data_IF_521001572488
#
_entry.id   IF_521001572488
#
_cell.length_a   1.000
_cell.length_b   1.000
_cell.length_c   1.000
_cell.angle_alpha   90.00
_cell.angle_beta   90.00
_cell.angle_gamma   90.00
#
_symmetry.space_group_name_H-M   'P 1'
#
loop_
_entity.id
_entity.type
_entity.pdbx_description
1 polymer ?
#
# COMPACT_ATOMS: atom_id res chain seq x y z
N UNK A 1 12.32 10.03 -28.21
CA UNK A 1 11.64 10.43 -27.25
C UNK A 1 10.43 9.67 -26.81
N UNK A 2 9.62 9.82 -27.49
CA UNK A 2 7.87 8.77 -27.27
C UNK A 2 8.46 7.29 -26.93
N UNK A 3 9.20 6.24 -27.52
CA UNK A 3 9.76 5.25 -26.97
C UNK A 3 10.25 4.72 -25.69
N UNK A 4 11.00 5.84 -24.85
CA UNK A 4 11.62 5.20 -23.89
C UNK A 4 10.48 6.12 -22.97
N UNK A 5 9.95 7.15 -23.07
CA UNK A 5 8.45 7.45 -21.92
C UNK A 5 7.70 6.03 -22.05
N UNK A 6 7.22 5.89 -23.46
CA UNK A 6 6.25 4.34 -23.51
C UNK A 6 6.87 3.44 -22.76
N UNK A 7 8.14 2.99 -22.79
CA UNK A 7 8.31 2.03 -21.56
C UNK A 7 8.55 1.89 -20.11
N UNK A 8 8.97 3.27 -19.80
CA UNK A 8 8.63 3.12 -18.23
C UNK A 8 7.26 3.73 -18.00
N UNK A 9 6.46 4.00 -18.45
CA UNK A 9 5.26 3.95 -18.35
C UNK A 9 4.29 2.65 -18.57
N UNK A 10 4.70 1.81 -20.08
CA UNK A 10 4.63 0.13 -19.26
C UNK A 10 5.04 -0.51 -18.17
N UNK A 11 6.08 -0.04 -17.74
CA UNK A 11 6.87 -1.05 -16.25
C UNK A 11 6.02 -0.79 -15.64
N UNK A 12 5.34 0.51 -15.36
CA UNK A 12 4.53 0.85 -13.70
C UNK A 12 2.99 0.32 -13.93
N UNK A 13 2.51 0.00 -14.96
CA UNK A 13 1.42 -0.52 -15.17
C UNK A 13 1.52 -1.77 -15.43
N UNK A 14 2.31 -2.54 -15.54
CA UNK A 14 3.05 -3.85 -15.09
C UNK A 14 3.02 -4.26 -13.87
N UNK A 15 3.86 -3.64 -13.10
CA UNK A 15 3.54 -3.29 -11.56
C UNK A 15 2.07 -3.33 -10.83
N UNK A 16 0.90 -2.21 -11.34
CA UNK A 16 0.14 -2.68 -11.30
C UNK A 16 -0.86 -3.99 -11.65
N UNK A 17 -0.57 -4.64 -12.73
CA UNK A 17 -0.81 -5.90 -12.68
C UNK A 17 -0.64 -7.14 -12.12
N UNK A 18 0.84 -7.13 -11.80
CA UNK A 18 1.44 -8.19 -10.98
C UNK A 18 0.95 -7.94 -9.14
N UNK A 19 0.55 -6.60 -8.87
CA UNK A 19 -0.25 -6.73 -7.59
C UNK A 19 -1.09 -6.56 -7.81
N UNK A 20 -2.30 -7.00 -8.57
CA UNK A 20 -3.41 -7.28 -8.92
C UNK A 20 -3.48 -9.17 -8.75
N UNK A 21 -2.69 -9.45 -9.11
CA UNK A 21 -2.51 -10.86 -9.39
C UNK A 21 -2.90 -11.18 -7.45
N UNK A 22 -1.63 -10.76 -6.44
CA UNK A 22 -1.60 -10.91 -5.09
C UNK A 22 -3.24 -11.01 -4.41
N UNK A 23 -3.59 -9.45 -4.89
CA UNK A 23 -4.93 -8.92 -4.95
C UNK A 23 -6.26 -10.45 -5.14
N UNK A 24 -6.31 -10.93 -6.46
CA UNK A 24 -6.95 -11.55 -6.92
C UNK A 24 -6.93 -13.07 -6.26
N UNK A 25 -6.44 -13.24 -5.43
CA UNK A 25 -6.20 -14.63 -4.86
C UNK A 25 -6.80 -13.97 -3.37
N UNK A 26 -6.68 -12.89 -2.67
CA UNK A 26 -7.88 -12.52 -1.70
C UNK A 26 -9.13 -13.04 -1.57
N UNK A 27 -9.52 -12.64 -2.21
CA UNK A 27 -10.95 -13.07 -2.60
C UNK A 27 -11.49 -14.94 -2.41
N UNK A 28 -10.08 -16.00 -3.49
CA UNK A 28 -10.83 -17.16 -3.02
C UNK A 28 -9.95 -17.43 -2.22
N UNK A 29 -9.49 -16.95 -0.94
CA UNK A 29 -9.05 -17.37 0.50
C UNK A 29 -10.46 -17.24 1.27
N UNK A 30 -10.82 -15.84 0.70
CA UNK A 30 -12.17 -15.55 1.91
C UNK A 30 -13.29 -16.55 0.99
N UNK A 31 -13.41 -17.17 -0.06
CA UNK A 31 -14.69 -18.21 -0.32
C UNK A 31 -13.91 -19.61 -0.08
N UNK A 32 -12.80 -19.90 0.11
CA UNK A 32 -12.19 -21.17 0.44
C UNK A 32 -12.18 -21.43 1.69
N UNK A 33 -12.06 -20.69 3.06
CA UNK A 33 -12.15 -20.20 4.13
C UNK A 33 -13.85 -20.68 4.31
N UNK A 34 -14.63 -19.79 4.09
CA UNK A 34 -16.08 -19.68 4.34
C UNK A 34 -16.76 -21.10 3.76
N UNK A 35 -16.11 -21.84 2.91
CA UNK A 35 -16.34 -23.26 2.35
C UNK A 35 -15.66 -24.07 3.50
N UNK A 36 -14.77 -24.28 4.26
CA UNK A 36 -13.90 -24.80 5.29
C UNK A 36 -15.07 -24.68 6.37
N UNK A 37 -15.59 -23.45 6.76
CA UNK A 37 -16.22 -23.14 8.15
C UNK A 37 -17.22 -23.70 8.34
N UNK A 38 -18.05 -23.85 6.63
CA UNK A 38 -19.32 -24.63 6.81
C UNK A 38 -19.24 -25.87 6.36
N UNK A 39 -17.94 -26.42 6.30
CA UNK A 39 -17.72 -28.18 6.38
C UNK A 39 -17.48 -28.56 7.35
N UNK A 40 -16.90 -27.70 8.63
CA UNK A 40 -16.29 -28.14 9.75
C UNK A 40 -17.91 -28.26 10.49
N UNK A 41 -19.19 -27.80 10.14
CA UNK A 41 -20.46 -27.76 11.06
C UNK A 41 -21.32 -28.86 10.39
N UNK A 42 -20.36 -29.74 9.49
CA UNK A 42 -20.67 -31.39 9.58
C UNK A 42 -22.04 -31.17 8.03
N UNK A 43 -21.71 -29.89 6.93
CA UNK A 43 -22.70 -29.86 5.92
C UNK A 43 -22.27 -30.04 4.39
N UNK A 44 -23.14 -30.72 4.16
CA UNK A 44 -22.09 -31.79 2.74
C UNK A 44 -21.65 -30.73 1.95
N UNK A 45 -20.64 -31.33 0.94
CA UNK A 45 -19.57 -30.40 -0.02
C UNK A 45 -20.49 -29.44 -1.15
N UNK A 46 -21.35 -30.11 -1.15
CA UNK A 46 -22.58 -29.38 -2.34
C UNK A 46 -23.11 -27.66 -1.53
N UNK A 47 -23.79 -28.01 -0.33
CA UNK A 47 -24.43 -26.92 0.60
C UNK A 47 -23.38 -25.85 1.07
N UNK A 48 -21.89 -26.72 1.18
CA UNK A 48 -20.90 -25.91 1.63
C UNK A 48 -20.33 -24.36 0.86
N UNK A 49 -20.22 -25.37 -0.37
CA UNK A 49 -19.85 -24.20 -1.74
C UNK A 49 -20.65 -23.36 -1.78
N UNK A 50 -22.26 -23.66 -2.15
CA UNK A 50 -23.34 -22.64 -1.78
C UNK A 50 -23.19 -21.38 -1.15
N UNK A 51 -23.01 -22.13 0.36
CA UNK A 51 -23.05 -21.11 1.47
C UNK A 51 -21.90 -20.09 1.65
N UNK A 52 -20.41 -20.61 1.24
CA UNK A 52 -19.69 -20.14 1.32
C UNK A 52 -19.76 -19.26 0.39
N UNK A 53 -19.95 -19.36 -1.04
CA UNK A 53 -19.92 -18.35 -1.40
C UNK A 53 -21.27 -17.21 -1.17
N UNK A 54 -22.32 -17.42 -0.63
CA UNK A 54 -23.10 -16.37 -0.29
C UNK A 54 -22.63 -15.53 1.06
N UNK A 55 -22.01 -16.20 1.94
CA UNK A 55 -21.21 -15.23 2.92
C UNK A 55 -19.81 -14.55 2.93
N UNK A 56 -19.36 -15.15 1.83
CA UNK A 56 -17.98 -14.98 1.20
C UNK A 56 -18.53 -13.19 0.66
N UNK A 57 -19.51 -13.04 -0.20
CA UNK A 57 -20.11 -12.00 -1.35
C UNK A 57 -20.08 -10.58 -0.68
N UNK A 58 -20.11 -10.57 0.86
CA UNK A 58 -20.06 -9.02 1.54
C UNK A 58 -18.49 -8.88 1.64
N UNK A 59 -17.74 -9.79 2.45
CA UNK A 59 -16.65 -9.42 2.51
C UNK A 59 -15.95 -8.72 1.30
N UNK A 60 -16.21 -9.72 0.24
CA UNK A 60 -15.24 -9.70 -1.08
C UNK A 60 -15.59 -8.17 -1.55
N UNK A 61 -17.16 -7.92 -1.57
CA UNK A 61 -17.40 -6.53 -2.15
C UNK A 61 -17.03 -5.08 -1.56
N UNK A 62 -17.01 -5.54 0.09
CA UNK A 62 -16.52 -4.01 0.75
C UNK A 62 -15.09 -4.10 0.79
N UNK A 63 -14.49 -5.63 0.70
CA UNK A 63 -12.86 -5.09 0.50
C UNK A 63 -12.23 -4.26 -0.76
N UNK A 64 -12.92 -4.67 -1.72
CA UNK A 64 -12.94 -4.43 -3.00
C UNK A 64 -12.80 -2.86 -3.83
N UNK A 65 -14.21 -2.51 -3.25
CA UNK A 65 -14.71 -1.37 -3.32
C UNK A 65 -14.09 -0.37 -2.18
N UNK A 66 -13.09 -0.32 -1.62
CA UNK A 66 -12.24 0.14 -0.64
C UNK A 66 -11.16 0.90 -1.44
N UNK A 67 -10.73 -0.14 -1.94
CA UNK A 67 -9.50 -0.23 -2.98
C UNK A 67 -10.03 0.26 -4.07
N UNK A 68 -10.91 -0.03 -4.91
CA UNK A 68 -11.55 0.99 -6.03
C UNK A 68 -11.45 2.65 -5.25
N UNK A 69 -11.96 2.99 -4.35
CA UNK A 69 -12.09 4.13 -3.45
C UNK A 69 -10.91 4.64 -3.65
N UNK A 70 -9.82 4.06 -3.35
CA UNK A 70 -8.36 4.72 -3.71
C UNK A 70 -7.70 4.44 -5.39
N UNK A 71 -8.20 3.77 -5.59
CA UNK A 71 -7.81 3.41 -6.98
C UNK A 71 -8.76 4.85 -7.79
N UNK A 72 -9.61 5.23 -7.55
CA UNK A 72 -10.55 6.56 -8.34
C UNK A 72 -9.78 7.90 -7.77
N UNK A 73 -9.45 7.42 -6.60
CA UNK A 73 -8.90 8.94 -6.06
C UNK A 73 -7.79 9.37 -6.87
N UNK A 74 -6.63 7.86 -7.13
CA UNK A 74 -5.81 8.47 -7.58
C UNK A 74 -5.94 8.35 -9.40
N UNK A 75 -6.99 7.87 -9.81
CA UNK A 75 -7.29 8.69 -11.15
C UNK A 75 -7.49 9.86 -11.42
N UNK A 76 -7.73 10.63 -10.41
CA UNK A 76 -8.66 11.48 -10.33
C UNK A 76 -7.36 12.93 -9.78
N UNK A 77 -6.62 12.67 -8.79
CA UNK A 77 -5.42 13.32 -8.35
C UNK A 77 -4.16 12.93 -8.94
N UNK A 78 -3.92 12.01 -10.19
CA UNK A 78 -2.91 11.42 -10.58
C UNK A 78 -2.68 12.03 -11.77
N UNK A 79 -1.52 12.20 -12.07
CA UNK A 79 -0.89 12.71 -13.38
C UNK A 79 0.04 11.82 -14.41
N UNK A 80 -0.15 11.13 -15.55
CA UNK A 80 0.21 10.60 -16.21
C UNK A 80 0.35 9.07 -15.78
N UNK A 81 1.59 8.75 -15.76
CA UNK A 81 2.03 7.27 -15.05
C UNK A 81 1.21 6.57 -14.43
N UNK A 82 0.73 7.54 -12.86
CA UNK A 82 -0.24 7.13 -11.94
C UNK A 82 -1.91 6.92 -12.14
N UNK A 83 -2.12 7.79 -13.21
CA UNK A 83 -3.61 7.32 -13.84
C UNK A 83 -3.58 6.41 -14.82
N UNK A 84 -2.56 6.06 -15.21
CA UNK A 84 -2.52 4.63 -16.08
C UNK A 84 -2.64 3.36 -14.87
N UNK A 85 -1.84 3.53 -13.82
CA UNK A 85 -1.69 2.84 -12.85
C UNK A 85 -3.06 2.51 -12.35
N UNK A 86 -3.61 3.55 -11.95
CA UNK A 86 -4.73 3.73 -11.01
C UNK A 86 -6.04 2.68 -12.12
N UNK A 87 -5.82 2.86 -13.62
CA UNK A 87 -6.84 2.26 -14.16
C UNK A 87 -6.71 1.07 -14.24
N UNK A 88 -5.49 0.46 -14.05
CA UNK A 88 -5.00 -1.41 -14.25
C UNK A 88 -5.53 -1.84 -12.99
N UNK A 89 -4.58 -0.88 -11.65
CA UNK A 89 -5.41 -1.49 -10.69
C UNK A 89 -6.69 -1.41 -10.69
N UNK A 90 -7.84 -0.76 -10.87
CA UNK A 90 -9.16 -0.23 -10.86
C UNK A 90 -9.95 -1.95 -11.95
N UNK A 91 -9.14 -1.92 -13.10
CA UNK A 91 -9.83 -2.71 -13.74
C UNK A 91 -9.62 -4.34 -13.58
N UNK A 92 -8.71 -4.18 -12.90
CA UNK A 92 -7.87 -5.84 -12.53
C UNK A 92 -8.87 -6.38 -11.06
N UNK A 93 -9.27 -5.42 -10.25
CA UNK A 93 -9.84 -5.64 -9.20
C UNK A 93 -11.10 -5.73 -9.38
N UNK A 94 -11.65 -4.99 -10.47
CA UNK A 94 -13.13 -5.61 -11.20
C UNK A 94 -13.35 -7.23 -12.13
N UNK A 95 -12.20 -7.79 -12.65
CA UNK A 95 -12.05 -8.61 -13.36
C UNK A 95 -11.58 -9.79 -12.23
N UNK A 96 -10.86 -9.52 -11.02
CA UNK A 96 -10.64 -10.26 -9.94
C UNK A 96 -11.66 -10.78 -9.40
N UNK A 97 -12.53 -9.84 -9.28
CA UNK A 97 -14.23 -9.96 -8.04
C UNK A 97 -15.24 -11.04 -9.33
N UNK A 98 -14.88 -10.45 -10.78
CA UNK A 98 -15.83 -11.63 -11.33
C UNK A 98 -15.20 -13.12 -11.57
N UNK A 99 -14.07 -12.81 -11.91
CA UNK A 99 -13.83 -14.33 -11.79
C UNK A 99 -13.56 -15.04 -10.30
N UNK A 100 -13.86 -14.53 -9.42
CA UNK A 100 -13.62 -15.49 -8.24
C UNK A 100 -15.37 -15.67 -7.90
N UNK A 101 -16.07 -14.47 -8.16
CA UNK A 101 -17.38 -15.06 -7.93
C UNK A 101 -18.45 -15.73 -9.21
N UNK A 102 -17.75 -15.58 -10.21
CA UNK A 102 -18.58 -16.36 -11.16
C UNK A 102 -17.71 -17.80 -11.73
N UNK A 103 -16.17 -17.46 -12.08
CA UNK A 103 -15.82 -18.08 -12.56
C UNK A 103 -15.10 -19.57 -11.57
N UNK A 104 -14.68 -18.87 -10.72
CA UNK A 104 -14.46 -19.59 -9.51
C UNK A 104 -15.46 -20.79 -8.99
N UNK A 105 -16.87 -20.29 -8.83
CA UNK A 105 -18.15 -20.96 -8.49
C UNK A 105 -18.38 -21.87 -9.34
N UNK A 106 -18.25 -21.88 -10.76
CA UNK A 106 -18.58 -22.53 -11.78
C UNK A 106 -17.41 -23.58 -11.99
N UNK A 107 -16.18 -23.26 -11.38
CA UNK A 107 -15.62 -24.92 -11.98
C UNK A 107 -15.50 -25.51 -10.83
N UNK A 108 -15.65 -24.86 -9.21
CA UNK A 108 -15.81 -25.80 -7.90
C UNK A 108 -17.13 -26.75 -8.11
N UNK A 109 -18.22 -26.36 -8.66
CA UNK A 109 -19.58 -27.06 -9.40
C UNK A 109 -19.30 -27.90 -10.18
N UNK A 110 -18.89 -27.38 -11.25
CA UNK A 110 -17.99 -28.87 -11.97
C UNK A 110 -16.89 -29.69 -11.48
N UNK A 111 -16.46 -29.89 -10.58
CA UNK A 111 -15.02 -30.13 -10.06
C UNK A 111 -16.19 -31.36 -9.19
N UNK A 112 -17.37 -30.70 -8.45
CA UNK A 112 -18.30 -31.60 -7.53
C UNK A 112 -19.23 -32.29 -8.65
N UNK A 113 -19.38 -32.17 -9.75
CA UNK A 113 -19.84 -32.73 -10.53
C UNK A 113 -19.56 -33.83 -11.19
N UNK A 114 -17.96 -33.87 -11.34
CA UNK A 114 -17.17 -34.74 -11.84
C UNK A 114 -16.37 -35.84 -11.12
N UNK A 115 -17.20 -36.12 -9.44
CA UNK A 115 -16.84 -36.87 -8.92
C UNK A 115 -16.00 -36.41 -7.60
N UNK A 116 -15.47 -35.05 -7.25
CA UNK A 116 -14.80 -34.68 -6.34
C UNK A 116 -15.85 -33.86 -5.27
N UNK A 117 -16.13 -35.08 -4.27
CA UNK A 117 -17.13 -34.89 -3.34
C UNK A 117 -16.86 -34.62 -2.02
N UNK A 118 -16.09 -35.90 -1.81
CA UNK A 118 -15.19 -35.97 -0.81
C UNK A 118 -14.73 -34.61 0.25
N UNK A 119 -14.85 -34.48 1.53
CA UNK A 119 -14.78 -33.41 2.35
C UNK A 119 -12.88 -33.42 2.21
N UNK A 120 -12.30 -34.29 2.18
CA UNK A 120 -10.48 -34.25 2.26
C UNK A 120 -10.46 -33.47 1.05
N UNK A 121 -10.53 -33.65 0.06
CA UNK A 121 -9.98 -32.71 -1.37
C UNK A 121 -10.10 -31.00 -0.76
N UNK A 122 -11.44 -30.61 0.11
CA UNK A 122 -11.42 -29.42 0.63
C UNK A 122 -11.10 -28.98 1.70
N UNK A 123 -11.04 -30.25 2.50
CA UNK A 123 -9.95 -29.62 3.91
C UNK A 123 -11.32 -28.98 5.28
N UNK A 124 -10.89 -29.49 6.22
CA UNK A 124 -11.65 -28.71 7.10
C UNK A 124 -11.11 -27.87 8.28
N UNK A 125 -11.63 -26.83 8.74
CA UNK A 125 -10.66 -25.82 9.70
C UNK A 125 -10.84 -26.80 10.86
N UNK A 126 -9.79 -26.72 11.74
CA UNK A 126 -9.91 -27.43 12.85
C UNK A 126 -10.02 -26.20 13.97
N UNK A 127 -10.77 -26.04 14.76
CA UNK A 127 -10.55 -25.02 16.10
C UNK A 127 -9.34 -24.64 16.40
N UNK A 128 -9.45 -23.26 16.51
CA UNK A 128 -7.36 -23.17 17.16
C UNK A 128 -8.23 -22.25 18.88
N UNK A 129 -7.26 -22.45 19.55
CA UNK A 129 -7.40 -22.09 20.80
C UNK A 129 -7.04 -20.53 20.71
N UNK A 130 -8.15 -19.85 21.19
CA UNK A 130 -8.07 -18.49 21.51
C UNK A 130 -6.65 -17.86 22.11
N UNK A 131 -6.72 -16.76 21.33
CA UNK A 131 -5.81 -15.98 21.40
C UNK A 131 -5.98 -14.48 22.44
N UNK A 132 -5.32 -14.03 23.12
CA UNK A 132 -5.91 -13.27 24.23
C UNK A 132 -4.94 -11.91 23.53
N UNK A 133 -5.46 -11.49 22.20
CA UNK A 133 -5.03 -9.92 21.82
C UNK A 133 -5.73 -8.97 22.84
N UNK A 134 -7.18 -8.59 22.86
CA UNK A 134 -7.10 -7.69 24.21
C UNK A 134 -6.59 -7.04 24.80
N UNK A 135 -6.07 -8.38 25.73
CA UNK A 135 -5.56 -8.53 27.03
C UNK A 135 -3.43 -7.94 26.93
N UNK A 136 -3.18 -8.26 25.60
CA UNK A 136 -1.70 -7.64 25.79
C UNK A 136 -2.28 -6.43 24.43
N UNK A 137 -3.15 -5.66 24.07
CA UNK A 137 -3.33 -4.49 23.68
C UNK A 137 -1.73 -3.17 23.63
N UNK A 138 -1.64 -3.38 25.22
CA UNK A 138 -0.73 -1.90 25.50
C UNK A 138 0.59 -2.22 24.92
N UNK A 139 0.54 -3.72 24.57
CA UNK A 139 2.12 -3.97 24.29
C UNK A 139 2.17 -3.61 22.49
N UNK A 140 0.88 -3.93 22.15
CA UNK A 140 0.64 -3.56 20.66
C UNK A 140 0.89 -2.24 20.54
N UNK A 141 0.52 -1.27 21.55
CA UNK A 141 -0.02 0.23 21.40
C UNK A 141 1.68 0.84 21.67
N UNK A 142 2.52 -0.23 22.81
CA UNK A 142 3.53 0.61 22.68
C UNK A 142 4.53 0.06 21.63
N UNK A 143 4.34 -1.05 20.66
CA UNK A 143 5.39 -1.35 19.56
C UNK A 143 5.31 0.08 18.63
N UNK A 144 3.59 0.12 17.97
CA UNK A 144 3.49 1.23 17.43
C UNK A 144 3.99 2.81 18.14
N UNK A 145 3.88 2.74 19.12
CA UNK A 145 4.10 4.55 19.65
C UNK A 145 5.82 3.77 19.88
N UNK A 146 6.22 3.26 19.40
CA UNK A 146 7.84 2.96 19.01
C UNK A 146 8.46 3.57 17.70
N UNK A 147 7.59 2.64 16.74
CA UNK A 147 7.77 2.71 15.06
C UNK A 147 7.20 4.16 15.07
N UNK A 148 5.88 5.18 15.79
CA UNK A 148 5.92 6.11 15.43
C UNK A 148 6.52 7.14 15.79
N UNK A 149 7.18 7.34 16.97
CA UNK A 149 8.20 7.49 17.43
C UNK A 149 9.83 7.86 16.65
N UNK A 150 10.19 6.46 16.35
CA UNK A 150 11.18 6.41 15.36
C UNK A 150 11.17 7.19 14.33
N UNK A 151 9.98 7.15 13.69
CA UNK A 151 9.22 8.22 12.26
C UNK A 151 9.66 9.48 12.27
N UNK A 152 9.38 10.08 13.51
CA UNK A 152 9.43 11.58 14.42
C UNK A 152 11.11 11.57 14.50
N UNK A 153 11.86 10.64 14.68
CA UNK A 153 13.24 11.03 15.15
C UNK A 153 14.58 10.89 13.82
N UNK A 154 13.55 10.00 12.62
CA UNK A 154 14.30 9.79 11.79
C UNK A 154 14.06 11.09 10.54
N UNK A 155 12.82 11.51 10.84
CA UNK A 155 12.34 12.67 9.96
C UNK A 155 13.34 14.14 10.43
N UNK A 156 13.46 14.29 11.46
CA UNK A 156 14.16 15.33 12.21
C UNK A 156 15.64 15.42 12.01
N UNK A 157 16.29 13.91 12.35
CA UNK A 157 17.46 13.77 11.91
C UNK A 157 17.81 13.92 10.57
N UNK A 158 17.26 13.78 9.20
CA UNK A 158 17.35 14.00 8.20
C UNK A 158 16.95 15.09 8.08
N UNK A 159 16.22 15.91 8.50
CA UNK A 159 16.18 17.52 8.46
C UNK A 159 17.53 18.10 8.88
N UNK A 160 18.07 17.71 9.58
CA UNK A 160 19.40 18.52 10.44
C UNK A 160 20.77 17.45 9.29
N UNK A 161 20.40 16.53 8.72
CA UNK A 161 21.79 15.79 8.31
C UNK A 161 21.83 16.59 6.72
N UNK A 162 20.79 16.61 6.32
CA UNK A 162 20.53 16.87 4.64
C UNK A 162 19.29 17.86 4.21
N UNK A 163 19.04 18.74 5.26
CA UNK A 163 18.20 19.46 4.85
C UNK A 163 16.53 19.37 4.41
N UNK A 164 16.22 18.59 3.93
CA UNK A 164 15.13 18.20 3.58
C UNK A 164 15.20 16.95 4.46
N UNK A 165 13.54 16.50 4.82
CA UNK A 165 12.85 16.12 6.05
C UNK A 165 13.12 14.91 5.08
N UNK A 166 12.51 14.60 3.44
CA UNK A 166 12.42 13.50 2.83
C UNK A 166 13.64 13.55 1.66
N UNK A 167 13.83 12.46 0.99
CA UNK A 167 14.67 12.72 0.00
C UNK A 167 13.47 12.85 -1.26
N UNK A 168 13.22 14.31 -1.64
CA UNK A 168 12.20 14.58 -2.71
C UNK A 168 12.85 14.39 -3.97
N UNK A 169 11.99 13.27 -4.49
CA UNK A 169 12.23 13.42 -6.69
C UNK A 169 11.48 14.73 -6.98
N UNK A 170 12.62 14.40 -8.47
CA UNK A 170 12.49 15.24 -9.01
C UNK A 170 10.83 16.05 -9.30
N UNK A 171 9.72 15.17 -9.42
CA UNK A 171 8.52 14.98 -9.13
C UNK A 171 7.80 15.99 -8.36
N UNK A 172 8.69 16.29 -7.40
CA UNK A 172 8.30 17.11 -6.10
C UNK A 172 9.29 18.14 -5.75
N UNK A 173 10.44 18.19 -5.89
CA UNK A 173 11.54 19.27 -6.13
C UNK A 173 10.81 20.54 -7.59
N UNK A 174 11.14 19.86 -8.65
CA UNK A 174 11.26 20.49 -9.74
C UNK A 174 12.52 20.41 -9.86
N UNK A 175 12.95 20.84 -11.31
CA UNK A 175 14.31 21.23 -11.70
C UNK A 175 14.52 20.27 -13.19
N UNK A 176 15.80 20.04 -12.93
CA UNK A 176 16.20 18.78 -14.58
C UNK A 176 17.21 17.57 -13.82
N UNK A 177 16.61 16.18 -14.68
CA UNK A 177 17.90 15.42 -14.11
C UNK A 177 18.48 14.80 -15.17
N UNK A 178 19.29 14.11 -15.36
CA UNK A 178 20.07 13.84 -16.58
C UNK A 178 20.29 12.00 -16.19
N UNK A 179 20.40 11.15 -16.65
CA UNK A 179 20.69 9.73 -16.73
C UNK A 179 21.60 9.98 -17.89
N UNK A 180 23.28 9.98 -17.38
CA UNK A 180 24.49 9.57 -18.33
C UNK A 180 24.91 8.26 -18.13
N UNK A 181 24.90 7.84 -19.20
CA UNK A 181 25.05 6.23 -19.35
C UNK A 181 26.91 6.57 -19.71
N UNK A 182 28.21 6.02 -18.76
CA UNK A 182 29.74 5.68 -19.25
C UNK A 182 29.86 4.78 -19.52
N UNK A 183 30.79 4.97 -20.99
CA UNK A 183 31.23 3.21 -21.21
C UNK A 183 31.63 2.71 -20.22
N UNK A 184 31.96 1.12 -20.43
CA UNK A 184 31.83 0.06 -20.04
C UNK A 184 33.90 0.12 -18.85
N UNK A 185 34.61 1.10 -20.13
CA UNK A 185 36.04 1.00 -19.75
C UNK A 185 35.99 2.61 -18.65
N UNK A 186 34.81 2.93 -18.33
CA UNK A 186 34.91 4.49 -17.46
C UNK A 186 34.41 4.64 -16.55
N UNK A 187 35.47 4.24 -15.34
CA UNK A 187 35.54 3.95 -13.82
C UNK A 187 34.69 5.37 -13.68
N UNK A 188 33.55 5.17 -13.08
CA UNK A 188 32.99 6.26 -12.17
C UNK A 188 33.61 6.22 -10.71
N UNK A 189 34.25 7.43 -11.21
CA UNK A 189 35.28 8.12 -9.62
C UNK A 189 34.86 9.22 -8.78
N UNK A 190 35.64 9.85 -7.96
CA UNK A 190 34.85 11.16 -7.31
C UNK A 190 35.92 12.05 -8.23
N UNK A 191 36.45 11.90 -8.86
CA UNK A 191 37.13 12.62 -10.22
C UNK A 191 36.17 13.10 -11.01
N UNK A 192 35.46 12.03 -12.09
CA UNK A 192 34.50 12.05 -13.20
C UNK A 192 33.27 12.66 -12.37
N UNK A 193 32.74 12.45 -11.24
CA UNK A 193 32.04 13.47 -10.14
C UNK A 193 31.70 15.16 -10.39
N UNK A 194 33.06 15.12 -10.02
CA UNK A 194 33.43 16.94 -9.49
C UNK A 194 33.51 17.32 -11.02
N UNK A 195 34.31 16.65 -12.49
CA UNK A 195 34.33 17.04 -13.66
C UNK A 195 32.64 17.22 -14.43
N UNK A 196 31.83 16.56 -13.99
CA UNK A 196 30.29 16.28 -14.61
C UNK A 196 29.81 17.28 -13.42
N UNK A 197 29.67 17.65 -12.19
CA UNK A 197 29.17 18.70 -11.51
C UNK A 197 30.02 20.08 -11.94
N UNK A 198 31.04 20.52 -12.58
CA UNK A 198 31.32 21.67 -13.22
C UNK A 198 31.12 22.13 -14.50
N UNK A 199 30.23 20.89 -14.92
CA UNK A 199 29.92 21.07 -16.37
C UNK A 199 28.63 21.90 -16.14
N UNK A 200 27.83 21.12 -15.13
CA UNK A 200 26.28 21.59 -14.74
C UNK A 200 26.44 23.01 -14.21
N UNK A 201 27.19 23.36 -13.09
CA UNK A 201 27.78 24.35 -12.79
C UNK A 201 27.65 25.69 -13.43
N UNK A 202 28.52 25.41 -14.29
CA UNK A 202 28.95 26.33 -15.34
C UNK A 202 27.68 26.66 -16.49
N UNK A 203 27.17 25.91 -16.72
CA UNK A 203 25.60 25.94 -17.61
C UNK A 203 24.62 26.42 -16.81
N UNK A 204 24.27 26.07 -15.85
CA UNK A 204 23.14 25.96 -14.89
C UNK A 204 23.25 27.34 -14.28
N UNK A 205 24.10 27.93 -13.63
CA UNK A 205 24.46 29.32 -13.06
C UNK A 205 24.07 28.53 -11.17
N UNK A 206 24.12 27.36 -11.11
CA UNK A 206 23.91 26.98 -9.88
C UNK A 206 24.71 25.92 -9.00
N UNK A 207 25.09 26.08 -8.17
CA UNK A 207 25.74 25.06 -7.13
C UNK A 207 24.66 24.26 -6.88
N UNK A 208 23.39 23.91 -7.59
CA UNK A 208 22.58 22.93 -6.65
C UNK A 208 22.54 21.98 -7.01
N UNK A 209 23.81 20.89 -7.45
CA UNK A 209 23.45 19.90 -8.24
C UNK A 209 23.94 18.30 -7.35
N UNK A 210 23.21 17.58 -7.33
CA UNK A 210 23.24 16.29 -6.71
C UNK A 210 23.22 15.11 -7.71
N UNK A 211 24.87 14.29 -7.52
CA UNK A 211 25.13 13.60 -8.09
C UNK A 211 25.15 11.67 -7.57
N UNK A 212 24.62 11.06 -8.43
CA UNK A 212 24.21 9.99 -7.63
C UNK A 212 24.87 8.44 -8.69
N UNK A 213 25.55 7.16 -8.31
CA UNK A 213 25.54 6.49 -9.26
C UNK A 213 24.21 5.51 -8.99
N UNK A 214 23.70 5.18 -10.40
CA UNK A 214 22.52 4.09 -10.74
C UNK A 214 23.49 2.67 -10.25
N UNK A 215 22.73 1.90 -9.26
CA UNK A 215 23.22 0.55 -8.80
C UNK A 215 23.03 0.14 -10.01
N UNK A 216 23.71 -1.34 -10.47
CA UNK A 216 24.04 -2.02 -11.80
C UNK A 216 24.29 -1.88 -12.72
N UNK A 217 24.71 -0.57 -12.95
CA UNK A 217 24.73 0.43 -14.70
C UNK A 217 25.92 1.14 -14.09
N UNK A 218 26.26 1.28 -15.29
CA UNK A 218 27.61 2.24 -15.30
C UNK A 218 27.47 3.74 -15.56
N UNK A 219 26.00 4.54 -15.27
CA UNK A 219 25.61 5.57 -15.12
C UNK A 219 25.45 6.18 -13.61
N UNK A 220 25.44 7.69 -14.20
CA UNK A 220 25.48 8.53 -13.39
C UNK A 220 23.99 9.58 -13.59
N UNK A 221 23.41 9.74 -12.19
CA UNK A 221 22.22 10.25 -12.18
C UNK A 221 22.26 11.62 -11.49
N UNK A 222 22.35 12.76 -12.63
CA UNK A 222 22.35 14.13 -12.27
C UNK A 222 21.16 14.96 -12.34
N UNK A 223 20.93 15.31 -10.59
CA UNK A 223 19.71 16.61 -10.47
C UNK A 223 20.04 17.91 -10.39
N UNK A 224 19.68 19.07 -10.98
CA UNK A 224 19.80 20.22 -11.10
C UNK A 224 18.72 20.84 -10.89
N UNK A 225 18.67 22.07 -10.98
CA UNK A 225 17.68 23.32 -10.99
C UNK A 225 17.21 22.68 -12.59
N UNK A 226 15.95 23.71 -12.52
CA UNK A 226 15.44 24.10 -14.10
C UNK A 226 16.20 24.50 -14.70
N UNK A 227 16.28 23.76 -15.74
CA UNK A 227 17.10 23.95 -17.40
C UNK A 227 16.70 24.55 -18.19
N UNK A 228 16.90 25.60 -19.22
CA UNK A 228 15.88 26.19 -20.40
C UNK A 228 16.84 25.15 -21.07
N UNK A 229 15.84 25.54 -22.52
CA UNK A 229 16.18 24.51 -23.99
C UNK A 229 17.78 24.76 -23.67
N UNK A 230 18.10 25.78 -23.93
CA UNK A 230 19.08 26.40 -24.62
C UNK A 230 20.92 25.78 -23.35
N UNK A 231 20.49 25.73 -21.92
CA UNK A 231 21.19 25.14 -21.33
C UNK A 231 21.08 24.06 -21.73
N UNK A 232 19.91 23.26 -21.59
CA UNK A 232 19.71 21.70 -21.57
C UNK A 232 20.82 21.27 -22.73
N UNK A 233 20.65 22.27 -24.24
CA UNK A 233 21.89 21.76 -24.91
C UNK A 233 23.01 21.57 -25.59
N UNK A 234 23.36 23.06 -23.93
CA UNK A 234 24.71 22.93 -23.88
C UNK A 234 25.53 22.19 -23.10
N UNK A 235 24.91 21.58 -22.07
CA UNK A 235 25.09 20.55 -21.20
C UNK A 235 25.16 19.16 -21.92
N UNK A 236 24.49 18.77 -22.51
CA UNK A 236 24.02 18.06 -23.50
C UNK A 236 25.19 17.99 -24.71
N UNK A 237 25.21 18.81 -25.11
CA UNK A 237 27.00 18.95 -26.18
C UNK A 237 27.87 18.76 -25.72
N UNK A 238 28.06 19.65 -24.25
CA UNK A 238 29.62 19.28 -23.97
C UNK A 238 29.88 17.82 -23.60
N UNK A 239 28.73 17.61 -22.55
CA UNK A 239 28.94 16.01 -22.11
C UNK A 239 29.64 15.31 -23.36
N UNK A 240 28.48 14.79 -24.62
CA UNK A 240 28.27 14.38 -25.39
C UNK A 240 30.12 14.12 -25.93
N UNK A 241 30.62 15.46 -26.53
CA UNK A 241 32.03 15.93 -27.03
C UNK A 241 33.22 15.36 -25.92
N UNK A 242 32.90 16.09 -24.45
CA UNK A 242 33.80 15.33 -23.94
C UNK A 242 34.29 13.71 -23.48
N UNK A 243 32.75 13.23 -23.24
CA UNK A 243 33.12 11.53 -23.03
C UNK A 243 32.65 10.96 -23.90
N UNK A 244 32.75 11.22 -24.95
CA UNK A 244 32.40 10.71 -26.59
C UNK A 244 30.63 9.80 -26.20
N UNK A 245 29.59 10.28 -25.31
CA UNK A 245 28.23 10.06 -25.59
C UNK A 245 27.55 10.02 -26.71
N UNK A 246 26.86 9.23 -27.59
CA UNK A 246 25.80 10.00 -28.06
C UNK A 246 24.52 10.49 -27.43
N UNK A 247 24.35 11.98 -27.92
CA UNK A 247 23.21 12.40 -26.94
C UNK A 247 22.10 11.53 -27.59
N UNK A 248 21.67 10.96 -27.77
CA UNK A 248 20.78 10.10 -28.10
C UNK A 248 20.29 9.00 -27.04
N UNK A 249 21.24 8.86 -26.19
CA UNK A 249 21.84 8.15 -24.75
C UNK A 249 21.66 8.61 -23.38
N UNK A 250 21.82 10.32 -23.68
CA UNK A 250 21.28 10.43 -22.61
C UNK A 250 20.14 10.73 -22.07
N UNK A 251 19.09 10.81 -21.24
CA UNK A 251 17.72 10.64 -20.89
C UNK A 251 17.81 12.11 -19.87
N UNK A 252 17.06 13.13 -20.91
CA UNK A 252 16.80 13.87 -20.03
C UNK A 252 15.42 14.23 -19.37
N UNK A 253 14.84 14.21 -17.89
CA UNK A 253 13.72 14.69 -18.23
C UNK A 253 14.00 15.98 -16.94
N UNK A 254 12.81 16.86 -17.15
CA UNK A 254 12.40 18.22 -16.84
C UNK A 254 10.84 18.87 -15.94
N UNK A 255 10.71 19.32 -15.25
CA UNK A 255 9.82 19.33 -14.66
C UNK A 255 9.78 21.06 -13.43
N UNK A 256 8.93 21.91 -14.59
CA UNK A 256 8.90 23.03 -13.81
C UNK A 256 8.40 23.16 -12.24
N UNK A 257 8.98 24.11 -11.40
CA UNK A 257 8.68 24.44 -9.94
C UNK A 257 7.43 24.38 -9.40
N UNK A 258 6.29 25.13 -10.77
CA UNK A 258 5.14 25.40 -10.08
C UNK A 258 4.50 23.90 -10.13
N UNK A 259 4.61 23.50 -11.53
CA UNK A 259 3.90 21.52 -11.87
C UNK A 259 4.29 20.71 -10.51
N UNK A 260 5.91 21.04 -9.81
CA UNK A 260 5.97 20.14 -8.57
C UNK A 260 5.10 20.64 -7.30
N UNK A 261 5.10 21.94 -7.11
CA UNK A 261 4.30 22.47 -6.36
C UNK A 261 2.88 21.95 -6.59
N UNK A 262 2.25 21.64 -7.38
CA UNK A 262 0.74 21.00 -7.60
C UNK A 262 0.73 19.71 -7.42
N UNK A 263 2.18 19.10 -8.00
CA UNK A 263 1.78 17.66 -7.26
C UNK A 263 2.14 17.24 -6.08
N UNK A 264 2.80 17.73 -4.99
CA UNK A 264 3.00 18.08 -3.66
C UNK A 264 1.71 18.37 -3.27
N UNK A 265 0.62 19.28 -3.05
CA UNK A 265 -0.34 19.64 -2.73
C UNK A 265 -1.67 19.06 -3.34
N UNK A 266 -1.49 17.62 -4.77
CA UNK A 266 -2.43 16.65 -4.86
C UNK A 266 -1.81 15.91 -4.47
N UNK A 267 -0.75 15.18 -3.74
CA UNK A 267 -0.40 14.17 -3.09
C UNK A 267 -0.90 14.18 -1.45
N UNK A 268 -1.23 15.41 -1.38
CA UNK A 268 -1.65 15.53 0.15
C UNK A 268 -3.31 15.20 0.20
N UNK A 269 -3.45 16.31 -0.71
CA UNK A 269 -5.11 15.95 -0.83
C UNK A 269 -5.89 14.57 -1.26
N UNK A 270 -4.99 13.92 -2.30
CA UNK A 270 -5.22 12.64 -2.13
C UNK A 270 -5.47 11.46 -1.66
N UNK A 271 -4.56 11.76 -0.24
CA UNK A 271 -4.24 10.96 0.54
C UNK A 271 -5.22 11.24 1.80
N UNK A 272 -5.83 12.65 1.97
CA UNK A 272 -6.68 13.12 2.82
C UNK A 272 -7.90 12.63 2.33
N UNK A 273 -8.64 12.88 1.21
CA UNK A 273 -9.38 12.80 0.55
C UNK A 273 -9.99 11.21 0.49
N UNK A 274 -9.07 10.44 0.15
CA UNK A 274 -8.62 8.84 0.13
C UNK A 274 -9.12 8.01 1.83
N UNK A 275 -8.69 8.86 2.75
CA UNK A 275 -8.90 8.73 3.79
C UNK A 275 -10.45 8.98 4.04
N UNK A 276 -11.06 10.57 4.08
CA UNK A 276 -12.50 11.00 4.16
C UNK A 276 -13.12 10.04 3.58
N UNK A 277 -13.47 9.26 2.42
CA UNK A 277 -13.70 8.80 1.74
C UNK A 277 -14.18 7.29 2.54
N UNK A 278 -13.20 6.67 2.96
CA UNK A 278 -12.97 5.67 3.97
C UNK A 278 -13.57 5.45 4.77
N UNK A 279 -13.36 6.68 5.52
CA UNK A 279 -14.73 7.13 6.70
C UNK A 279 -15.51 7.00 6.68
N UNK A 280 -15.88 7.63 5.45
CA UNK A 280 -17.54 7.87 5.20
C UNK A 280 -18.53 6.59 4.86
N UNK A 281 -17.72 5.36 3.89
CA UNK A 281 -18.03 3.92 3.69
C UNK A 281 -17.79 3.37 4.43
N UNK A 282 -16.83 2.65 5.95
CA UNK A 282 -17.24 2.26 6.78
C UNK A 282 -17.82 2.35 7.74
N UNK A 283 -18.27 3.63 7.79
CA UNK A 283 -19.49 4.35 8.88
C UNK A 283 -20.76 4.21 8.14
N UNK A 284 -20.94 4.37 6.64
CA UNK A 284 -22.32 3.57 6.19
C UNK A 284 -22.27 2.31 6.05
N UNK A 285 -21.30 1.27 5.71
CA UNK A 285 -21.50 0.18 5.83
C UNK A 285 -21.98 -0.65 7.21
N UNK A 286 -20.85 -0.08 8.52
CA UNK A 286 -21.53 -0.64 9.91
C UNK A 286 -22.32 -0.26 10.58
N UNK A 287 -22.35 1.06 10.32
CA UNK A 287 -23.64 2.13 11.22
C UNK A 287 -22.97 2.16 12.19
N UNK A 288 -21.73 2.10 12.77
CA UNK A 288 -20.69 2.54 13.87
C UNK A 288 -19.85 3.53 13.97
N UNK A 289 -19.85 4.51 14.32
CA UNK A 289 -18.33 5.91 14.08
C UNK A 289 -17.35 5.50 14.49
N UNK A 290 -17.47 4.19 16.05
CA UNK A 290 -16.62 3.57 16.37
C UNK A 290 -15.44 2.39 15.44
N UNK A 291 -15.95 1.86 14.67
CA UNK A 291 -15.07 1.19 13.64
C UNK A 291 -14.72 2.38 12.79
N UNK A 292 -15.56 2.91 12.04
CA UNK A 292 -14.76 3.97 11.15
C UNK A 292 -13.82 4.83 11.87
N UNK A 293 -13.81 5.05 12.89
CA UNK A 293 -12.48 6.36 13.38
C UNK A 293 -11.70 4.97 13.77
N UNK A 294 -11.44 3.69 14.11
CA UNK A 294 -10.68 3.02 14.64
C UNK A 294 -9.90 2.56 13.16
N UNK A 295 -10.60 2.00 12.01
CA UNK A 295 -10.02 1.79 11.22
C UNK A 295 -9.24 3.07 10.76
N UNK A 296 -9.22 3.97 10.14
CA UNK A 296 -9.10 5.38 9.93
C UNK A 296 -7.68 5.86 10.68
N UNK A 297 -7.59 5.30 11.95
CA UNK A 297 -6.29 5.60 13.24
C UNK A 297 -5.08 4.17 12.96
N UNK A 298 -6.27 3.11 12.35
CA UNK A 298 -4.69 2.00 12.02
C UNK A 298 -4.08 2.49 10.61
N UNK A 299 -5.49 3.11 9.81
CA UNK A 299 -4.54 3.21 8.75
C UNK A 299 -3.60 4.38 8.69
N UNK A 300 -3.85 5.57 9.43
CA UNK A 300 -2.63 6.76 9.50
C UNK A 300 -1.52 5.82 10.32
N UNK A 301 -1.71 5.25 11.25
CA UNK A 301 -0.60 4.71 11.79
C UNK A 301 0.66 3.77 10.77
N UNK A 302 -0.38 2.73 9.86
CA UNK A 302 0.26 2.49 8.41
C UNK A 302 0.87 3.28 7.77
N UNK A 303 -0.17 4.66 7.23
CA UNK A 303 0.39 5.41 6.62
C UNK A 303 2.07 6.35 7.55
N UNK A 304 2.43 6.34 8.31
CA UNK A 304 3.06 6.70 9.22
C UNK A 304 4.29 5.56 9.53
N UNK A 305 4.10 4.45 9.58
CA UNK A 305 4.64 3.32 9.08
C UNK A 305 5.68 3.50 8.01
N UNK A 306 4.66 3.60 7.00
CA UNK A 306 5.55 3.46 5.53
C UNK A 306 6.42 4.65 5.15
N UNK A 307 5.98 6.00 6.00
CA UNK A 307 6.96 6.99 5.35
C UNK A 307 7.96 7.00 6.68
N UNK A 308 8.32 6.29 7.72
CA UNK A 308 9.27 5.86 8.20
C UNK A 308 10.48 5.64 6.93
N UNK A 309 9.36 4.17 6.57
CA UNK A 309 10.32 3.23 5.50
C UNK A 309 11.45 4.14 4.94
N UNK A 310 10.36 5.35 3.83
CA UNK A 310 10.86 6.04 2.89
C UNK A 310 12.47 6.92 3.88
N UNK A 311 11.71 7.40 5.06
CA UNK A 311 12.74 8.32 5.95
C UNK A 311 13.97 7.75 6.03
N UNK A 312 14.05 6.62 6.57
CA UNK A 312 15.36 5.62 7.09
C UNK A 312 16.21 5.36 5.56
N UNK A 313 15.15 4.28 4.74
CA UNK A 313 15.99 4.01 3.35
C UNK A 313 16.28 5.11 2.53
N UNK A 314 15.73 6.45 2.75
CA UNK A 314 16.43 7.45 2.03
C UNK A 314 15.77 7.59 0.04
N UNK A 315 14.75 6.94 0.00
CA UNK A 315 13.78 6.39 -1.03
C UNK A 315 13.13 7.53 -1.58
N UNK A 316 13.08 7.81 -2.85
CA UNK A 316 12.88 9.16 -3.67
C UNK A 316 11.39 9.21 -3.27
N UNK A 317 11.00 10.18 -2.79
CA UNK A 317 9.35 10.45 -2.70
C UNK A 317 8.99 11.40 -4.17
N UNK A 318 8.11 10.76 -4.90
CA UNK A 318 7.63 11.86 -5.92
C UNK A 318 6.16 10.80 -6.42
N UNK A 319 6.22 11.03 -7.45
CA UNK A 319 4.65 10.40 -7.74
C UNK A 319 4.29 8.59 -7.21
N UNK A 320 5.47 7.79 -7.81
CA UNK A 320 5.43 6.77 -6.93
C UNK A 320 5.22 6.26 -5.75
N UNK A 321 5.62 7.21 -4.89
CA UNK A 321 4.75 7.22 -2.95
C UNK A 321 3.91 7.92 -3.14
N UNK A 322 2.78 7.99 -4.46
CA UNK A 322 1.29 8.67 -3.96
C UNK A 322 1.13 7.67 -4.42
N UNK A 323 1.07 6.63 -5.53
CA UNK A 323 0.47 5.45 -5.36
C UNK A 323 1.17 4.06 -4.69
N UNK A 324 2.08 4.62 -4.09
CA UNK A 324 2.08 3.35 -2.90
C UNK A 324 1.59 3.89 -1.69
N UNK A 325 1.43 4.74 -0.76
CA UNK A 325 0.36 5.14 -0.30
C UNK A 325 -0.80 5.18 -0.12
N UNK A 326 -1.36 5.52 -1.40
CA UNK A 326 -3.29 5.05 -1.44
C UNK A 326 -3.34 3.54 -1.59
N UNK A 327 -2.62 2.55 -2.27
CA UNK A 327 -2.44 0.89 -2.61
C UNK A 327 -2.44 0.70 -0.94
N UNK A 328 -1.41 0.99 -0.09
CA UNK A 328 -1.33 0.43 1.33
C UNK A 328 -2.95 1.16 2.21
N UNK A 329 -3.23 1.89 1.69
CA UNK A 329 -4.62 2.78 2.21
C UNK A 329 -5.95 1.60 1.62
N UNK A 330 -5.82 1.24 0.59
CA UNK A 330 -6.99 0.08 -0.11
C UNK A 330 -6.78 -1.13 0.32
N UNK A 331 -5.30 -1.47 0.63
CA UNK A 331 -4.78 -2.98 0.90
C UNK A 331 -5.37 -3.04 2.46
N UNK A 332 -4.67 -2.14 3.29
CA UNK A 332 -4.44 -2.26 5.23
C UNK A 332 -6.51 -1.76 5.60
N UNK A 333 -7.00 -1.33 4.59
CA UNK A 333 -8.53 -1.22 5.44
C UNK A 333 -9.33 -2.62 4.49
N UNK A 334 -9.16 -3.11 3.62
CA UNK A 334 -9.73 -4.76 3.34
C UNK A 334 -9.09 -5.87 4.84
N UNK A 335 -8.19 -6.06 5.39
CA UNK A 335 -7.35 -6.41 6.14
C UNK A 335 -9.07 -6.14 7.06
N UNK A 336 -8.77 -5.30 7.30
CA UNK A 336 -9.45 -4.35 8.79
C UNK A 336 -11.09 -4.56 8.40
N UNK A 337 -11.75 -4.77 7.30
CA UNK A 337 -13.59 -4.97 7.33
C UNK A 337 -13.75 -6.62 7.44
N UNK A 338 -12.79 -6.99 7.07
CA UNK A 338 -12.47 -8.81 7.23
C UNK A 338 -12.90 -9.17 8.70
N UNK A 339 -11.98 -8.46 9.85
CA UNK A 339 -11.78 -8.82 11.49
C UNK A 339 -13.30 -7.76 11.71
N UNK A 340 -13.83 -6.75 11.34
CA UNK A 340 -15.02 -5.54 11.64
C UNK A 340 -16.10 -6.56 11.24
N UNK A 341 -16.36 -7.03 10.46
CA UNK A 341 -17.25 -8.06 9.55
C UNK A 341 -17.63 -9.27 10.63
N UNK A 342 -15.92 -9.90 11.11
CA UNK A 342 -16.77 -11.39 11.84
C UNK A 342 -16.88 -10.70 13.38
N UNK A 343 -16.73 -9.27 13.69
CA UNK A 343 -16.61 -9.03 14.78
C UNK A 343 -18.36 -8.70 15.19
N UNK A 344 -18.41 -7.70 13.83
CA UNK A 344 -20.49 -7.85 14.12
C UNK A 344 -21.23 -8.93 13.92
N UNK A 345 -21.01 -10.04 13.11
CA UNK A 345 -21.69 -11.40 13.14
C UNK A 345 -21.30 -12.53 14.40
N UNK A 346 -20.73 -12.36 15.26
CA UNK A 346 -20.39 -12.74 16.59
C UNK A 346 -20.96 -11.86 17.89
N UNK A 347 -21.08 -10.65 17.35
CA UNK A 347 -22.15 -9.60 18.16
C UNK A 347 -23.38 -10.06 18.21
N UNK A 348 -24.00 -10.21 17.20
CA UNK A 348 -25.31 -10.48 16.34
C UNK A 348 -26.06 -9.39 17.11
N UNK A 349 -27.41 -9.58 17.25
CA UNK A 349 -28.59 -8.96 17.38
C UNK A 349 -28.76 -8.32 19.10
N UNK A 350 -27.94 -8.52 19.71
CA UNK A 350 -27.49 -8.61 21.50
C UNK A 350 -27.77 -6.84 21.87
N UNK A 351 -28.42 -6.70 22.22
CA UNK A 351 -28.70 -4.94 22.69
C UNK A 351 -27.87 -4.54 24.06
N UNK A 352 -27.36 -5.48 25.29
CA UNK A 352 -26.37 -5.50 26.09
C UNK A 352 -25.41 -6.64 25.92
N UNK A 353 -24.03 -6.32 25.93
CA UNK A 353 -23.01 -6.65 26.19
C UNK A 353 -22.73 -6.41 27.35
N UNK A 354 -21.67 -7.25 28.49
CA UNK A 354 -20.48 -6.83 29.27
C UNK A 354 -19.25 -6.74 29.05
N UNK A 355 -18.40 -5.98 29.38
CA UNK A 355 -17.34 -5.81 28.68
C UNK A 355 -16.23 -6.90 28.96
N UNK A 356 -16.44 -8.34 29.95
CA UNK A 356 -15.64 -9.18 29.54
C UNK A 356 -15.99 -9.92 28.44
N UNK A 357 -17.61 -10.04 28.22
CA UNK A 357 -18.02 -10.75 27.02
C UNK A 357 -17.69 -10.33 25.38
N UNK A 358 -17.61 -8.38 25.32
CA UNK A 358 -16.96 -7.86 24.74
C UNK A 358 -15.35 -8.06 23.91
N UNK A 359 -14.47 -7.98 25.29
CA UNK A 359 -13.50 -8.82 25.20
C UNK A 359 -13.24 -10.39 24.43
N UNK A 360 -14.07 -10.97 24.54
CA UNK A 360 -14.01 -12.32 24.11
C UNK A 360 -14.28 -12.26 22.50
N UNK A 361 -15.51 -11.62 22.23
CA UNK A 361 -16.23 -11.67 20.98
C UNK A 361 -15.13 -11.27 20.01
N UNK A 362 -14.26 -10.13 20.52
CA UNK A 362 -13.00 -9.20 19.76
C UNK A 362 -11.75 -10.41 19.78
N UNK A 363 -11.44 -11.15 20.83
CA UNK A 363 -10.52 -11.93 20.75
C UNK A 363 -10.57 -13.15 19.99
N UNK A 364 -11.98 -13.64 19.93
CA UNK A 364 -12.72 -14.63 19.25
C UNK A 364 -12.43 -14.35 17.48
N UNK A 365 -12.93 -13.42 17.31
CA UNK A 365 -13.49 -12.75 16.00
C UNK A 365 -11.73 -12.75 15.19
N UNK A 366 -10.90 -11.70 16.01
CA UNK A 366 -9.32 -11.78 15.57
C UNK A 366 -9.23 -13.15 15.54
N UNK A 367 -8.99 -14.02 16.02
CA UNK A 367 -8.82 -15.31 15.92
C UNK A 367 -9.03 -16.17 14.94
N UNK A 368 -10.38 -16.33 14.57
CA UNK A 368 -11.44 -17.02 13.80
C UNK A 368 -10.66 -16.18 12.42
N UNK A 369 -10.34 -15.18 12.08
CA UNK A 369 -10.04 -14.29 10.89
C UNK A 369 -8.44 -14.50 10.49
N UNK A 370 -7.64 -14.99 11.98
CA UNK A 370 -6.45 -14.89 11.73
C UNK A 370 -5.59 -15.01 10.55
N UNK A 371 -5.89 -16.84 10.40
CA UNK A 371 -5.22 -17.97 9.14
C UNK A 371 -5.39 -16.90 7.75
N UNK A 372 -6.56 -16.87 7.90
CA UNK A 372 -6.90 -15.40 6.31
C UNK A 372 -6.15 -14.68 6.62
N UNK A 373 -5.96 -13.89 7.46
CA UNK A 373 -5.56 -12.37 7.64
C UNK A 373 -3.84 -12.56 7.20
N UNK A 374 -3.17 -13.94 7.97
CA UNK A 374 -1.91 -13.98 7.59
C UNK A 374 -1.49 -14.51 6.31
N UNK A 375 -2.42 -15.61 5.80
CA UNK A 375 -2.52 -16.15 4.14
C UNK A 375 -2.55 -14.93 3.23
N UNK A 376 -3.41 -13.81 3.34
CA UNK A 376 -3.77 -12.88 2.48
C UNK A 376 -2.42 -11.96 1.84
N UNK A 377 -2.46 -11.74 3.51
CA UNK A 377 -0.68 -10.78 3.66
C UNK A 377 0.33 -11.57 3.25
N UNK A 378 0.41 -12.95 3.08
CA UNK A 378 1.65 -13.77 2.79
C UNK A 378 1.41 -13.47 1.00
N UNK A 379 0.70 -13.96 0.63
CA UNK A 379 0.48 -13.88 -0.77
C UNK A 379 0.88 -12.86 -1.24
N UNK A 380 0.28 -11.75 -1.41
CA UNK A 380 0.48 -10.29 -1.41
C UNK A 380 2.01 -9.89 -1.26
N UNK A 381 2.49 -10.18 -0.33
CA UNK A 381 3.97 -10.38 0.30
C UNK A 381 4.82 -10.93 -0.78
N UNK A 382 4.91 -12.18 -1.43
CA UNK A 382 5.29 -12.50 -1.69
C UNK A 382 5.21 -12.01 -3.28
N UNK A 383 4.30 -11.62 -3.72
CA UNK A 383 3.91 -11.19 -5.34
C UNK A 383 5.31 -10.00 -5.10
N UNK A 384 4.70 -9.04 -4.01
CA UNK A 384 5.45 -7.78 -3.89
C UNK A 384 7.09 -7.86 -3.63
N UNK A 385 7.44 -8.98 -2.83
CA UNK A 385 8.43 -9.73 -3.12
C UNK A 385 9.85 -9.63 -4.25
N UNK A 386 8.83 -10.34 -4.84
CA UNK A 386 9.52 -10.88 -6.49
C UNK A 386 9.55 -9.91 -7.49
N UNK A 387 8.61 -9.12 -7.36
CA UNK A 387 8.69 -7.42 -7.83
C UNK A 387 10.08 -6.38 -7.35
N UNK A 388 10.18 -6.39 -6.05
CA UNK A 388 11.14 -5.68 -4.76
C UNK A 388 12.59 -6.15 -5.83
N UNK A 389 13.08 -7.58 -5.76
CA UNK A 389 14.01 -8.25 -6.94
C UNK A 389 14.39 -8.48 -7.82
N UNK A 390 13.30 -8.68 -8.28
CA UNK A 390 13.27 -9.14 -10.17
C UNK A 390 12.91 -7.67 -10.94
N UNK A 391 12.22 -6.64 -10.31
CA UNK A 391 12.14 -5.05 -11.12
C UNK A 391 13.34 -4.20 -11.19
N UNK A 392 13.56 -3.49 -12.28
CA UNK A 392 13.96 -2.29 -12.21
C UNK A 392 13.49 -1.20 -11.59
N UNK A 393 15.23 -0.57 -11.45
CA UNK A 393 14.75 0.43 -9.94
C UNK A 393 13.58 1.08 -9.94
N UNK A 394 13.14 1.89 -10.84
CA UNK A 394 11.56 2.55 -10.74
C UNK A 394 10.94 2.03 -10.09
N UNK A 395 10.43 0.32 -9.92
CA UNK A 395 9.70 -0.20 -10.27
C UNK A 395 10.12 -0.34 -8.44
N UNK A 396 11.51 -0.91 -7.99
CA UNK A 396 11.87 -1.49 -6.87
C UNK A 396 11.68 0.16 -5.38
N UNK A 397 11.59 1.05 -5.89
CA UNK A 397 11.44 2.22 -5.30
C UNK A 397 9.83 1.95 -5.06
N UNK A 398 9.14 1.80 -5.92
CA UNK A 398 7.69 1.91 -5.36
C UNK A 398 7.37 0.15 -4.68
N UNK A 399 8.24 -1.07 -4.98
CA UNK A 399 7.96 -2.38 -3.93
C UNK A 399 8.41 -2.19 -2.68
N UNK A 400 9.35 -2.20 -2.63
CA UNK A 400 9.96 -1.76 -1.05
C UNK A 400 9.39 -1.44 0.01
N UNK A 401 8.99 0.29 -0.61
CA UNK A 401 7.78 0.71 0.71
C UNK A 401 6.66 -0.08 1.13
N UNK A 402 5.38 -0.55 -0.19
CA UNK A 402 4.58 -1.29 -0.39
C UNK A 402 4.98 -2.55 0.47
N UNK A 403 6.38 -3.13 0.33
CA UNK A 403 6.01 -4.61 1.37
C UNK A 403 6.39 -4.28 2.84
N UNK A 404 6.57 -3.31 3.16
CA UNK A 404 6.87 -2.53 4.49
C UNK A 404 5.47 -2.38 5.06
N UNK A 405 4.47 -1.66 3.83
CA UNK A 405 3.37 -1.46 4.01
C UNK A 405 2.17 -2.37 4.22
N UNK A 406 2.33 -3.72 3.69
CA UNK A 406 1.81 -4.62 3.72
C UNK A 406 1.96 -5.88 5.08
N UNK A 407 3.47 -6.02 5.42
CA UNK A 407 4.12 -6.15 6.72
C UNK A 407 3.28 -5.44 8.13
N UNK A 408 3.25 -4.21 7.30
CA UNK A 408 2.27 -2.97 8.55
C UNK A 408 1.28 -3.35 8.38
N UNK A 409 0.20 -3.29 7.86
CA UNK A 409 -0.84 -3.34 7.36
C UNK A 409 -1.25 -4.84 7.86
N UNK A 410 -0.51 -5.95 7.79
CA UNK A 410 -1.04 -6.92 8.84
C UNK A 410 -0.91 -6.78 9.89
N UNK A 411 -0.02 -6.99 10.42
CA UNK A 411 0.46 -6.32 12.25
C UNK A 411 -1.38 -5.06 12.65
N UNK A 412 -1.49 -4.23 11.90
CA UNK A 412 -2.41 -3.15 12.79
C UNK A 412 -3.38 -3.68 12.56
N UNK A 413 -4.04 -4.34 11.57
CA UNK A 413 -5.04 -5.15 11.14
C UNK A 413 -5.19 -5.82 12.17
N UNK A 414 -4.56 -7.03 12.86
CA UNK A 414 -4.69 -8.10 13.87
C UNK A 414 -4.58 -7.19 14.79
N UNK A 415 -3.28 -6.51 15.02
CA UNK A 415 -3.21 -6.41 16.76
C UNK A 415 -3.97 -5.22 17.32
N UNK A 416 -4.06 -3.82 16.34
CA UNK A 416 -4.32 -2.53 16.66
C UNK A 416 -5.79 -2.43 16.42
N UNK A 417 -6.43 -2.40 15.35
CA UNK A 417 -7.75 -2.11 14.55
C UNK A 417 -8.86 -2.62 15.71
N UNK A 418 -8.73 -4.15 15.75
CA UNK A 418 -10.03 -5.06 16.88
C UNK A 418 -9.69 -4.13 18.07
N UNK A 419 -8.66 -3.99 18.65
CA UNK A 419 -7.98 -4.04 20.27
C UNK A 419 -8.27 -2.40 20.06
N UNK A 420 -8.62 -1.67 19.10
CA UNK A 420 -8.52 -0.30 19.76
C UNK A 420 -10.25 0.02 19.78
N UNK A 421 -10.63 -0.54 18.63
CA UNK A 421 -12.07 -0.57 18.89
C UNK A 421 -12.52 -1.22 19.83
N UNK A 422 -12.40 -2.02 20.46
CA UNK A 422 -12.64 -2.24 21.89
C UNK A 422 -12.54 -1.02 22.99
N UNK A 423 -11.46 -0.89 23.05
CA UNK A 423 -10.67 0.04 23.50
C UNK A 423 -12.04 1.64 23.86
N UNK A 424 -12.10 1.74 22.90
CA UNK A 424 -12.98 3.19 22.31
C UNK A 424 -14.36 2.95 23.08
N UNK A 425 -14.59 1.71 22.97
CA UNK A 425 -16.27 1.30 22.82
C UNK A 425 -16.27 1.08 24.50
N UNK A 426 -15.38 0.50 25.31
CA UNK A 426 -15.32 0.49 26.48
C UNK A 426 -15.25 1.98 27.23
N UNK A 427 -14.19 3.22 26.39
CA UNK A 427 -14.71 4.04 27.17
C UNK A 427 -15.72 5.07 27.07
N UNK A 428 -16.72 4.86 25.98
CA UNK A 428 -17.45 5.45 25.63
C UNK A 428 -18.87 4.52 26.57
N UNK A 429 -18.86 3.48 26.74
CA UNK A 429 -19.99 2.87 27.93
C UNK A 429 -19.63 3.32 29.14
N UNK A 430 -18.56 3.43 29.73
CA UNK A 430 -18.44 4.44 31.19
C UNK A 430 -18.46 5.87 31.06
N UNK A 431 -18.49 6.71 29.95
CA UNK A 431 -18.51 7.73 30.26
C UNK A 431 -20.36 8.46 30.02
N UNK A 432 -21.48 6.83 29.51
CA UNK A 432 -22.74 6.80 29.57
C UNK A 432 -23.29 6.41 31.08
N UNK A 433 -22.29 5.64 31.16
CA UNK A 433 -22.77 5.25 32.76
C UNK A 433 -22.67 5.84 33.70
N UNK A 434 -21.86 6.96 33.77
CA UNK A 434 -21.38 7.80 34.44
C UNK A 434 -22.24 8.92 34.55
N UNK A 435 -22.29 9.69 33.62
CA UNK A 435 -23.58 10.35 33.04
C UNK A 435 -25.20 10.14 33.43
N UNK A 436 -25.19 8.95 33.20
CA UNK A 436 -26.53 8.67 33.98
C UNK A 436 -26.89 8.37 35.78
N UNK A 437 -25.28 7.82 36.15
CA UNK A 437 -25.10 8.57 37.51
C UNK A 437 -25.30 9.87 38.24
N UNK A 438 -25.06 10.76 37.29
CA UNK A 438 -25.10 12.17 37.22
C UNK A 438 -26.42 12.44 37.57
N UNK A 439 -26.94 11.90 36.86
CA UNK A 439 -27.86 12.46 36.69
C UNK A 439 -29.53 12.03 37.23
N UNK A 440 -29.01 11.14 38.01
CA UNK A 440 -30.14 10.63 39.27
C UNK A 440 -29.34 10.78 40.77
#
# INVERSE_FOLDING_TARGET
TTRLVGSEMCIRDRAGIILNIGMAVDANVIIFTRIKEELAKGKSVQTSIKLGFEKALSAIVDGNVTTLIAAFVLYIKGSGTIRGFATTLAMGIILSMFTALYITKYILQAMYSLGVDDVKYFGVEKPRRQIKFVQNRVKFFVISGVLIAGCVVCLIVNKATSGNILNYGLDFLGGTTYDIPFGKDTKIDSSLKKEVESIFAKNSNSNDIVISEVSGSNELNVKTVELTEEQRANVTNELSKKYSIKEKNIQIQSISASVSGEMKRDAVLAVIIAAICMLIYIWFRFKDIVFAGSAVLALLHDVIVVLLVYAAAKISVGNTFIACMLTIVGYSINATIVIFDRIRENIGTRSSITDERLSEIVNDSITQTLTRSINTSLTTFFMVFMLAILGVDSVREFAIPLLAGIVCGAYSSVCITGTLWYTIKKATHNKSGKAAKKAK
#
